data_IF_230234723382
#
_entry.id   IF_230234723382
#
_cell.length_a   1.000
_cell.length_b   1.000
_cell.length_c   1.000
_cell.angle_alpha   90.00
_cell.angle_beta   90.00
_cell.angle_gamma   90.00
#
_symmetry.space_group_name_H-M   'P 1'
#
loop_
_entity.id
_entity.type
_entity.pdbx_description
1 polymer ?
#
# COMPACT_ATOMS: atom_id res chain seq x y z
N UNK A 1 12.16 -8.46 -2.35
CA UNK A 1 11.47 -9.32 -1.55
C UNK A 1 10.56 -10.68 -2.12
N UNK A 2 10.20 -10.59 -3.45
CA UNK A 2 8.96 -11.41 -4.05
C UNK A 2 9.43 -12.07 -5.25
N UNK A 3 10.27 -12.06 -5.61
CA UNK A 3 11.24 -12.27 -6.78
C UNK A 3 9.91 -12.97 -8.22
N UNK A 4 8.90 -11.70 -8.28
CA UNK A 4 8.03 -12.25 -9.50
C UNK A 4 8.68 -12.44 -10.82
N UNK A 5 9.58 -11.54 -11.11
CA UNK A 5 10.06 -11.67 -12.66
C UNK A 5 11.02 -13.02 -12.74
N UNK A 6 11.49 -14.14 -11.85
CA UNK A 6 11.76 -15.06 -11.76
C UNK A 6 10.41 -16.41 -11.47
N UNK A 7 9.53 -16.29 -11.53
CA UNK A 7 8.52 -17.26 -11.66
C UNK A 7 8.12 -17.42 -10.14
N UNK A 8 8.19 -16.31 -9.10
CA UNK A 8 7.89 -17.06 -7.90
C UNK A 8 6.42 -16.64 -7.63
N UNK A 9 5.70 -16.79 -6.80
CA UNK A 9 4.16 -17.30 -6.75
C UNK A 9 3.24 -18.56 -6.79
N UNK A 10 2.01 -18.20 -6.57
CA UNK A 10 1.38 -17.04 -6.00
C UNK A 10 1.42 -16.56 -5.03
N UNK A 11 1.03 -14.96 -4.56
CA UNK A 11 1.33 -14.53 -3.72
C UNK A 11 0.26 -13.37 -2.84
N UNK A 12 -0.80 -13.38 -2.25
CA UNK A 12 -1.71 -13.00 -1.66
C UNK A 12 -1.68 -11.06 -1.63
N UNK A 13 -2.14 -10.58 -2.67
CA UNK A 13 -2.21 -8.90 -2.20
C UNK A 13 -3.50 -8.92 -2.28
N UNK A 14 -3.34 -7.38 -1.29
CA UNK A 14 -3.92 -6.32 -1.01
C UNK A 14 -3.91 -5.12 -1.51
N UNK A 15 -4.18 -4.53 -2.50
CA UNK A 15 -3.61 -3.07 -2.94
C UNK A 15 -4.92 -2.20 -2.72
N UNK A 16 -4.62 -1.10 -2.00
CA UNK A 16 -5.29 -0.11 -1.43
C UNK A 16 -4.73 1.16 -2.45
N UNK A 17 -5.59 2.19 -2.68
CA UNK A 17 -5.77 3.65 -3.12
C UNK A 17 -5.76 5.30 -2.60
N UNK A 18 -5.25 6.10 -2.71
CA UNK A 18 -5.48 7.16 -2.15
C UNK A 18 -7.05 7.58 -2.26
N UNK A 19 -7.08 9.34 -1.55
CA UNK A 19 -8.33 9.74 -1.82
C UNK A 19 -9.11 10.06 -3.07
N UNK A 20 -10.26 9.62 -3.62
CA UNK A 20 -10.47 9.79 -4.67
C UNK A 20 -10.65 11.43 -5.12
N UNK A 21 -11.05 12.71 -4.27
CA UNK A 21 -10.87 13.81 -4.53
C UNK A 21 -9.53 14.63 -4.86
N UNK A 22 -8.58 13.17 -4.64
CA UNK A 22 -7.20 14.10 -4.75
C UNK A 22 -6.14 13.52 -6.04
N UNK A 23 -6.32 14.13 -7.02
CA UNK A 23 -5.34 14.16 -8.04
C UNK A 23 -4.14 13.22 -8.61
N UNK A 24 -3.57 13.51 -7.36
CA UNK A 24 -2.49 12.61 -6.87
C UNK A 24 -2.60 11.05 -6.74
N UNK A 25 -3.37 10.86 -6.57
CA UNK A 25 -4.03 9.46 -5.94
C UNK A 25 -4.16 8.57 -6.84
N UNK A 26 -4.57 9.37 -8.26
CA UNK A 26 -4.62 8.36 -9.50
C UNK A 26 -3.00 7.91 -10.21
N UNK A 27 -2.51 8.71 -10.11
CA UNK A 27 -0.68 8.87 -10.37
C UNK A 27 -0.15 7.67 -9.78
N UNK A 28 -0.44 7.67 -8.30
CA UNK A 28 0.76 6.68 -7.59
C UNK A 28 -0.15 5.45 -7.82
N UNK A 29 -1.31 5.36 -7.59
CA UNK A 29 -2.00 4.09 -8.41
C UNK A 29 -1.80 3.22 -9.63
N UNK A 30 -1.69 3.96 -10.77
CA UNK A 30 -1.55 3.92 -12.15
C UNK A 30 -0.22 3.61 -12.59
N UNK A 31 1.04 4.07 -11.53
CA UNK A 31 2.71 3.95 -12.05
C UNK A 31 2.44 2.64 -10.84
N UNK A 32 1.80 1.81 -9.98
CA UNK A 32 2.52 0.57 -9.17
C UNK A 32 1.80 -0.10 -10.16
N UNK A 33 0.57 -0.30 -10.32
CA UNK A 33 -0.52 -0.90 -11.41
C UNK A 33 -0.04 -1.28 -12.35
N UNK A 34 0.58 -0.22 -13.21
CA UNK A 34 1.67 -0.70 -14.23
C UNK A 34 2.67 -2.05 -14.37
N UNK A 35 3.03 -1.77 -13.19
CA UNK A 35 4.11 -3.11 -12.89
C UNK A 35 3.42 -3.99 -11.93
N UNK A 36 2.45 -4.53 -11.50
CA UNK A 36 1.62 -5.30 -10.75
C UNK A 36 0.84 -5.76 -11.34
N UNK A 37 -0.19 -4.90 -12.40
CA UNK A 37 -1.31 -5.68 -12.93
C UNK A 37 -1.06 -6.96 -14.13
N UNK A 38 0.16 -7.50 -14.58
CA UNK A 38 0.90 -8.13 -15.10
C UNK A 38 1.12 -9.47 -14.46
N UNK A 39 1.07 -9.43 -13.26
CA UNK A 39 1.66 -10.35 -12.37
C UNK A 39 0.14 -10.68 -11.53
N UNK A 40 -0.54 -9.92 -11.57
CA UNK A 40 -2.41 -10.53 -11.12
C UNK A 40 -2.76 -11.26 -12.40
N UNK A 41 -2.79 -10.58 -13.68
CA UNK A 41 -3.72 -11.24 -14.86
C UNK A 41 -2.84 -12.72 -14.81
N UNK A 42 -1.55 -12.70 -14.64
CA UNK A 42 -0.88 -14.25 -14.75
C UNK A 42 -1.46 -14.96 -13.45
N UNK A 43 -1.82 -14.29 -12.39
CA UNK A 43 -2.28 -14.91 -11.01
C UNK A 43 -1.44 -15.38 -9.99
N UNK A 44 0.33 -14.68 -10.48
CA UNK A 44 1.15 -14.90 -9.93
C UNK A 44 1.20 -14.01 -8.20
N UNK A 45 0.33 -12.61 -8.65
CA UNK A 45 -0.30 -11.87 -7.63
C UNK A 45 -1.87 -12.27 -7.70
N UNK A 46 -2.28 -12.93 -6.30
CA UNK A 46 -3.99 -13.05 -6.52
C UNK A 46 -4.56 -12.12 -5.28
N UNK A 47 -5.27 -11.39 -5.24
CA UNK A 47 -6.29 -10.76 -4.43
C UNK A 47 -7.53 -11.28 -4.39
N UNK A 48 -7.41 -11.95 -3.07
CA UNK A 48 -8.48 -12.71 -2.04
C UNK A 48 -9.80 -11.76 -2.18
N UNK A 49 -9.41 -10.56 -2.02
CA UNK A 49 -10.78 -10.02 -1.93
C UNK A 49 -11.55 -9.27 -2.82
N UNK A 50 -11.37 -9.62 -3.82
CA UNK A 50 -11.41 -8.90 -5.34
C UNK A 50 -11.00 -8.07 -5.50
N UNK A 51 -10.85 -6.89 -4.62
CA UNK A 51 -10.70 -5.62 -4.88
C UNK A 51 -9.44 -5.07 -6.07
N UNK A 52 -8.87 -5.76 -7.17
CA UNK A 52 -8.31 -5.42 -8.01
C UNK A 52 -9.22 -4.62 -9.21
N UNK A 53 -8.78 -3.57 -9.44
CA UNK A 53 -8.98 -2.86 -10.47
C UNK A 53 -8.69 -3.39 -11.87
N UNK A 54 -9.41 -3.42 -12.62
CA UNK A 54 -10.30 -4.11 -13.73
C UNK A 54 -8.50 -2.93 -14.29
N UNK A 55 -8.48 -1.49 -14.58
CA UNK A 55 -7.84 -0.87 -15.04
C UNK A 55 -7.69 0.60 -14.30
N UNK A 56 -7.00 1.23 -14.84
CA UNK A 56 -6.07 2.68 -13.82
C UNK A 56 -7.31 3.34 -13.40
N UNK A 57 -8.30 3.76 -14.30
CA UNK A 57 -9.46 4.64 -14.36
C UNK A 57 -10.37 3.53 -12.87
N UNK A 58 -10.40 2.49 -12.92
CA UNK A 58 -11.08 2.51 -11.36
C UNK A 58 -10.19 2.26 -10.33
N UNK A 59 -9.12 2.89 -10.51
CA UNK A 59 -8.35 2.91 -8.88
C UNK A 59 -9.23 3.57 -7.68
N UNK A 60 -10.28 4.38 -7.96
CA UNK A 60 -10.88 5.19 -6.88
C UNK A 60 -11.82 4.21 -6.06
N UNK A 61 -12.69 2.94 -6.55
CA UNK A 61 -13.33 1.51 -6.07
C UNK A 61 -12.59 1.17 -4.62
N UNK A 62 -11.17 1.50 -4.70
CA UNK A 62 -10.30 1.08 -3.74
C UNK A 62 -10.15 1.89 -2.66
N UNK A 63 -10.03 3.11 -3.34
CA UNK A 63 -9.63 4.43 -3.03
C UNK A 63 -9.72 4.51 -1.29
N UNK A 64 -9.31 5.09 -0.18
CA UNK A 64 -9.66 5.86 1.18
C UNK A 64 -10.00 6.98 0.78
N UNK A 65 -10.79 7.37 1.52
CA UNK A 65 -11.39 8.73 1.72
C UNK A 65 -10.64 9.45 2.46
N UNK A 66 -9.82 10.76 2.15
CA UNK A 66 -9.15 11.79 3.50
C UNK A 66 -8.10 10.91 3.70
N UNK A 67 -7.43 10.06 3.07
CA UNK A 67 -5.96 9.44 3.29
C UNK A 67 -6.22 9.18 5.04
N UNK A 68 -7.64 8.69 5.44
CA UNK A 68 -7.67 8.59 6.80
C UNK A 68 -6.79 7.02 6.93
N UNK A 69 -5.89 6.93 7.46
CA UNK A 69 -5.84 5.92 8.83
C UNK A 69 -6.52 4.86 9.44
N UNK A 70 -7.76 5.19 9.96
CA UNK A 70 -8.70 4.71 10.95
C UNK A 70 -9.35 3.86 10.15
N UNK A 71 -9.60 4.21 8.51
CA UNK A 71 -10.59 4.10 7.17
C UNK A 71 -9.69 2.65 6.69
N UNK A 72 -8.74 3.30 6.46
CA UNK A 72 -8.06 2.35 6.37
C UNK A 72 -7.69 0.95 6.74
N UNK A 73 -7.47 1.05 8.08
CA UNK A 73 -7.17 0.12 9.13
C UNK A 73 -8.65 -0.71 8.98
N UNK A 74 -9.74 -0.07 9.21
CA UNK A 74 -11.26 -0.78 9.20
C UNK A 74 -11.30 -1.57 8.05
N UNK A 75 -11.05 -1.04 6.55
CA UNK A 75 -10.44 -1.77 5.31
C UNK A 75 -10.12 -2.88 5.39
N UNK A 76 -8.87 -2.85 5.63
CA UNK A 76 -7.88 -4.03 5.97
C UNK A 76 -8.29 -4.86 6.65
N UNK A 77 -8.72 -4.66 7.88
CA UNK A 77 -9.66 -5.72 9.09
C UNK A 77 -10.63 -6.18 8.47
N UNK A 78 -11.75 -5.58 7.64
CA UNK A 78 -13.08 -6.19 7.01
C UNK A 78 -12.09 -7.44 6.11
N UNK A 79 -11.09 -7.21 5.43
CA UNK A 79 -10.64 -8.12 4.35
C UNK A 79 -10.13 -8.82 4.80
N UNK A 80 -9.27 -9.24 6.44
CA UNK A 80 -8.42 -10.08 6.98
C UNK A 80 -9.20 -10.68 7.28
N UNK A 81 -10.70 -10.40 8.12
CA UNK A 81 -12.00 -10.98 8.58
C UNK A 81 -12.65 -12.09 7.51
N UNK A 82 -12.94 -11.58 6.05
CA UNK A 82 -13.74 -12.04 5.18
C UNK A 82 -13.20 -13.15 4.41
N UNK A 83 -11.35 -12.83 4.19
CA UNK A 83 -10.94 -13.41 3.28
C UNK A 83 -9.70 -14.47 3.80
N UNK A 84 -9.29 -14.04 4.76
CA UNK A 84 -8.30 -14.94 5.62
C UNK A 84 -8.34 -15.43 6.73
N UNK A 85 -9.51 -15.90 7.23
CA UNK A 85 -9.59 -16.47 8.40
C UNK A 85 -9.32 -18.32 7.98
N UNK A 86 -9.54 -18.85 7.02
CA UNK A 86 -8.96 -19.90 6.65
C UNK A 86 -7.70 -20.47 6.44
N UNK A 87 -6.76 -19.48 7.11
CA UNK A 87 -5.42 -19.82 7.81
C UNK A 87 -4.66 -19.01 6.44
N UNK A 88 -5.00 -18.98 4.86
CA UNK A 88 -4.32 -17.85 4.16
C UNK A 88 -3.84 -16.58 4.63
N UNK A 89 -2.88 -16.38 4.14
CA UNK A 89 -1.65 -15.16 5.16
C UNK A 89 -1.70 -14.11 3.77
N UNK A 90 -1.97 -12.88 4.02
CA UNK A 90 -1.46 -12.11 3.22
C UNK A 90 -0.24 -12.08 2.99
N UNK A 91 0.65 -11.33 1.85
CA UNK A 91 1.87 -11.93 1.36
C UNK A 91 2.59 -9.95 1.61
N UNK A 92 1.53 -9.66 0.40
CA UNK A 92 1.72 -8.39 -0.17
C UNK A 92 0.73 -7.07 0.45
N UNK A 93 0.98 -5.69 0.75
CA UNK A 93 -0.18 -4.93 0.88
C UNK A 93 0.58 -3.27 0.02
N UNK A 94 0.12 -2.97 -1.15
CA UNK A 94 0.01 -1.98 -1.74
C UNK A 94 -0.82 -0.92 -1.06
N UNK A 95 0.44 -0.23 -0.06
CA UNK A 95 -0.32 1.60 0.75
C UNK A 95 0.35 2.20 -0.16
N UNK A 96 -0.02 3.54 -0.42
CA UNK A 96 0.14 4.78 -1.20
C UNK A 96 0.99 5.79 -0.83
N UNK A 97 0.56 5.67 0.60
CA UNK A 97 1.24 6.53 1.74
C UNK A 97 1.96 6.09 3.51
N UNK A 98 2.30 6.44 3.63
CA UNK A 98 2.41 6.09 5.58
C UNK A 98 1.34 6.29 6.14
N UNK A 99 0.20 7.29 6.25
CA UNK A 99 -1.10 7.32 6.85
C UNK A 99 -1.69 6.03 6.73
N UNK A 100 -2.15 5.33 5.13
CA UNK A 100 -2.71 4.31 5.01
C UNK A 100 -1.51 3.25 5.45
N UNK A 101 -0.45 2.76 5.58
CA UNK A 101 0.46 1.92 5.94
C UNK A 101 0.59 1.85 7.60
N UNK A 102 0.16 2.99 7.95
CA UNK A 102 0.31 2.76 9.83
C UNK A 102 -1.30 2.35 9.88
N UNK A 103 -2.34 2.47 9.28
CA UNK A 103 -4.13 1.80 9.99
C UNK A 103 -4.02 0.42 9.14
N UNK A 104 -3.05 0.20 8.15
CA UNK A 104 -2.86 -1.21 7.77
C UNK A 104 -2.12 -2.30 8.27
N UNK A 105 -0.93 -1.62 8.78
CA UNK A 105 -0.07 -2.31 10.49
C UNK A 105 -0.56 -2.52 11.27
N UNK A 106 -1.58 -1.98 11.72
CA UNK A 106 -2.19 -2.12 13.24
C UNK A 106 -3.13 -3.01 12.80
N UNK A 107 -3.89 -3.11 11.74
CA UNK A 107 -5.05 -4.00 11.11
C UNK A 107 -4.30 -5.49 10.86
N UNK A 108 -2.51 -5.50 10.71
CA UNK A 108 -2.17 -6.82 10.37
C UNK A 108 -1.91 -7.08 11.81
N UNK A 109 -1.42 -6.25 12.92
CA UNK A 109 -0.89 -6.49 13.87
C UNK A 109 -2.21 -7.31 15.05
N UNK A 110 -3.49 -6.73 14.89
CA UNK A 110 -4.51 -6.80 15.39
C UNK A 110 -5.14 -8.54 15.13
N UNK A 111 -4.43 -8.55 13.79
CA UNK A 111 -4.74 -10.21 13.09
C UNK A 111 -3.68 -11.25 13.82
N UNK A 112 -2.88 -10.86 14.29
CA UNK A 112 -1.57 -11.24 15.16
C UNK A 112 -0.69 -11.77 14.05
N UNK A 113 -0.45 -10.69 13.24
CA UNK A 113 0.97 -10.85 12.29
C UNK A 113 1.95 -10.50 13.09
N UNK A 114 3.09 -11.07 13.09
CA UNK A 114 4.36 -9.98 14.00
C UNK A 114 5.26 -9.76 12.98
N UNK A 115 6.19 -8.99 13.19
CA UNK A 115 7.18 -8.62 12.54
C UNK A 115 8.20 -10.08 12.50
N UNK A 116 8.76 -10.48 11.32
CA UNK A 116 9.81 -11.29 10.88
C UNK A 116 9.55 -11.21 9.03
N UNK A 117 10.60 -12.98 8.82
CA UNK A 117 10.41 -13.31 7.38
C UNK A 117 9.16 -13.06 6.72
N UNK A 118 7.85 -13.98 7.51
CA UNK A 118 6.58 -13.96 7.07
C UNK A 118 5.79 -12.66 6.90
N UNK A 119 5.78 -11.51 7.61
CA UNK A 119 5.43 -10.83 7.57
C UNK A 119 5.07 -9.60 6.71
N UNK A 120 3.98 -9.05 5.44
CA UNK A 120 3.52 -9.08 4.70
C UNK A 120 4.66 -7.85 4.32
N UNK A 121 4.96 -7.77 2.92
CA UNK A 121 5.39 -6.74 2.23
C UNK A 121 4.69 -6.04 1.86
N UNK A 122 4.94 -4.62 3.11
CA UNK A 122 3.79 -3.42 3.19
C UNK A 122 4.78 -1.87 2.91
N UNK A 123 3.89 -1.42 1.83
CA UNK A 123 4.26 -0.11 1.12
C UNK A 123 4.28 1.19 1.63
N UNK A 124 4.83 2.03 1.68
CA UNK A 124 4.42 3.17 1.96
C UNK A 124 5.25 4.45 1.55
N UNK A 125 5.10 5.93 1.42
CA UNK A 125 5.17 7.03 1.30
C UNK A 125 5.31 8.02 2.20
N UNK A 126 5.89 9.16 2.11
CA UNK A 126 5.76 10.21 3.08
C UNK A 126 7.10 9.96 4.27
N UNK A 127 7.56 9.30 4.88
CA UNK A 127 8.41 8.85 5.22
C UNK A 127 8.39 9.53 6.87
N UNK A 128 6.78 9.46 7.46
CA UNK A 128 6.28 10.01 8.56
C UNK A 128 7.17 9.13 9.74
N UNK A 129 7.50 10.01 10.75
CA UNK A 129 8.37 9.75 12.18
C UNK A 129 7.35 7.58 12.46
N UNK A 130 6.20 7.73 12.61
CA UNK A 130 5.76 6.32 13.20
C UNK A 130 6.05 5.45 12.21
N UNK A 131 6.18 5.73 10.66
CA UNK A 131 6.22 4.51 9.61
C UNK A 131 7.64 4.54 9.35
N UNK A 132 8.64 5.60 9.85
CA UNK A 132 10.24 4.89 9.83
C UNK A 132 10.21 3.98 11.16
N UNK A 133 9.62 4.36 12.29
CA UNK A 133 9.81 3.73 13.34
C UNK A 133 9.07 2.01 13.05
N UNK A 134 7.59 2.51 12.11
CA UNK A 134 7.39 0.54 11.73
C UNK A 134 8.35 -0.40 11.08
N UNK A 135 9.19 0.73 9.88
CA UNK A 135 9.95 -0.21 9.32
C UNK A 135 11.23 -0.63 10.00
N UNK A 136 12.28 0.55 11.52
CA UNK A 136 12.56 0.00 11.90
C UNK A 136 12.79 -1.52 12.47
N UNK A 137 11.30 -1.35 13.11
CA UNK A 137 10.47 -2.35 13.83
C UNK A 137 10.39 -4.00 12.66
N UNK A 138 10.47 -4.42 11.83
CA UNK A 138 10.00 -4.53 10.58
C UNK A 138 8.42 -4.82 10.40
N UNK A 139 7.88 -3.60 11.07
CA UNK A 139 6.55 -3.20 10.22
C UNK A 139 5.70 -2.84 8.86
N UNK A 140 6.83 -2.30 8.53
CA UNK A 140 7.12 -1.75 6.87
C UNK A 140 8.13 -2.02 6.35
N UNK A 141 7.63 -2.06 5.15
CA UNK A 141 9.08 -2.33 4.59
C UNK A 141 9.43 -1.52 3.52
N UNK A 142 8.97 -0.56 3.26
CA UNK A 142 10.15 0.60 2.82
C UNK A 142 8.38 1.83 2.92
N UNK A 143 9.23 3.25 2.77
CA UNK A 143 8.71 4.15 1.96
C UNK A 143 9.33 5.46 1.37
N UNK A 144 8.39 5.79 0.53
CA UNK A 144 9.33 6.81 -0.34
C UNK A 144 9.69 8.27 0.44
N UNK A 145 10.29 8.58 0.88
CA UNK A 145 10.77 9.99 1.04
C UNK A 145 10.84 11.29 -0.21
N UNK A 146 10.07 11.92 0.32
CA UNK A 146 10.03 13.19 -0.56
C UNK A 146 10.28 14.31 0.38
N UNK A 147 11.51 15.23 0.12
CA UNK A 147 11.87 16.25 0.72
C UNK A 147 11.66 17.41 0.27
N UNK A 148 10.58 17.74 1.17
CA UNK A 148 9.63 18.75 1.44
C UNK A 148 10.58 20.19 1.22
N UNK A 149 11.95 20.41 1.49
CA UNK A 149 12.91 21.59 1.50
C UNK A 149 13.25 21.68 0.40
N UNK A 150 13.73 20.53 -0.75
CA UNK A 150 14.26 20.72 -2.19
C UNK A 150 12.86 21.05 -3.01
N UNK A 151 11.35 20.78 -2.24
CA UNK A 151 10.17 21.72 -3.39
C UNK A 151 10.07 22.56 -2.97
N UNK A 152 10.15 22.82 -1.25
CA UNK A 152 10.03 24.60 -1.18
C UNK A 152 10.90 25.10 -1.86
N UNK A 153 12.58 25.18 -1.92
CA UNK A 153 13.02 26.12 -2.37
C UNK A 153 13.28 25.99 -3.98
N UNK A 154 12.55 25.08 -4.42
CA UNK A 154 11.84 25.47 -5.63
C UNK A 154 10.53 26.55 -6.11
N UNK A 155 9.83 25.71 -5.14
CA UNK A 155 8.24 27.46 -5.34
C UNK A 155 9.06 28.35 -5.23
N UNK A 156 9.93 28.83 -4.13
CA UNK A 156 10.59 29.85 -3.86
C UNK A 156 11.02 30.71 -5.19
N UNK A 157 11.85 29.70 -5.50
CA UNK A 157 12.60 30.56 -6.86
C UNK A 157 11.23 30.60 -8.08
N UNK A 158 10.39 30.34 -7.97
CA UNK A 158 9.02 30.30 -9.22
C UNK A 158 7.92 31.39 -8.53
N UNK A 159 8.52 32.25 -7.53
CA UNK A 159 7.59 33.13 -6.99
C UNK A 159 8.47 34.41 -7.14
N UNK A 160 9.71 34.16 -7.01
CA UNK A 160 10.91 35.42 -7.48
C UNK A 160 11.11 35.96 -9.21
N UNK A 161 10.59 35.14 -10.02
CA UNK A 161 10.68 35.16 -11.37
C UNK A 161 9.30 36.12 -12.00
#
# INVERSE_FOLDING_TARGET
ALKLDTGAGPFNLEPFAGSPDDNNAKFFFAGAWDVLKPYVDKGQLVVPSGKAPASDDDWASIGVQGWSSDTAQSEMENRLNSFYSGGTKVNVVLSPNDSLALGIAQALEGAGYAPGPDYPVLTGQDADKANVLNMIAGKQSMSVWKDTRALGDQVAKMVDQ
#
